data_IF_439911455810
#
_entry.id   IF_439911455810
#
_cell.length_a   1.000
_cell.length_b   1.000
_cell.length_c   1.000
_cell.angle_alpha   90.00
_cell.angle_beta   90.00
_cell.angle_gamma   90.00
#
_symmetry.space_group_name_H-M   'P 1'
#
loop_
_entity.id
_entity.type
_entity.pdbx_description
1 polymer ?
#
# COMPACT_ATOMS: atom_id res chain seq x y z
N UNK A 1 -15.08 -2.86 35.04
CA UNK A 1 -15.66 -3.28 33.89
C UNK A 1 -16.33 -2.91 32.47
N UNK A 2 -15.91 -1.71 31.96
CA UNK A 2 -16.16 -0.72 31.30
C UNK A 2 -16.38 -1.07 29.63
N UNK A 3 -17.47 -1.44 29.28
CA UNK A 3 -18.04 -1.49 27.68
C UNK A 3 -17.27 -0.01 26.70
N UNK A 4 -15.97 -0.39 26.32
CA UNK A 4 -15.28 0.71 25.44
C UNK A 4 -16.46 0.66 24.10
N UNK A 5 -17.65 1.59 24.23
CA UNK A 5 -18.45 1.69 22.95
C UNK A 5 -17.48 2.14 21.73
N UNK A 6 -17.44 1.58 20.60
CA UNK A 6 -16.90 2.24 19.51
C UNK A 6 -17.73 3.86 18.88
N UNK A 7 -17.07 4.30 18.77
CA UNK A 7 -17.53 5.93 18.59
C UNK A 7 -18.46 5.68 17.31
N UNK A 8 -19.24 5.76 17.50
CA UNK A 8 -20.35 5.74 16.54
C UNK A 8 -20.18 7.21 15.52
N UNK A 9 -20.38 7.03 14.79
CA UNK A 9 -21.05 8.37 13.57
C UNK A 9 -22.21 8.77 13.86
N UNK A 10 -22.04 10.20 14.31
CA UNK A 10 -23.75 11.11 14.45
C UNK A 10 -24.86 10.38 13.93
N UNK A 11 -25.88 10.02 14.20
CA UNK A 11 -27.07 9.54 13.38
C UNK A 11 -27.25 10.45 11.92
N UNK A 12 -27.06 12.01 11.89
CA UNK A 12 -27.15 12.65 10.85
C UNK A 12 -26.29 12.64 9.67
N UNK A 13 -24.62 11.73 10.09
CA UNK A 13 -23.96 11.49 9.00
C UNK A 13 -24.58 10.85 7.73
N UNK A 14 -23.98 10.82 6.57
CA UNK A 14 -24.20 10.17 5.56
C UNK A 14 -22.79 9.19 5.80
N UNK A 15 -23.14 7.84 5.54
CA UNK A 15 -21.94 6.58 5.46
C UNK A 15 -21.67 6.38 4.21
N UNK A 16 -21.87 7.29 3.21
CA UNK A 16 -21.57 6.69 1.96
C UNK A 16 -19.84 6.98 1.68
N UNK A 17 -19.45 8.11 1.75
CA UNK A 17 -17.90 8.27 1.73
C UNK A 17 -17.38 7.35 2.16
N UNK A 18 -17.55 6.87 3.58
CA UNK A 18 -16.48 5.49 4.09
C UNK A 18 -17.08 4.50 3.25
N UNK A 19 -17.92 4.02 2.71
CA UNK A 19 -18.24 2.95 2.13
C UNK A 19 -17.56 2.71 0.75
N UNK A 20 -17.60 3.88 0.15
CA UNK A 20 -16.41 4.30 -1.17
C UNK A 20 -15.49 4.26 -1.10
N UNK A 21 -14.75 5.05 0.01
CA UNK A 21 -13.58 5.16 0.24
C UNK A 21 -12.83 3.67 0.61
N UNK A 22 -13.96 2.55 1.57
CA UNK A 22 -13.43 1.29 1.76
C UNK A 22 -13.43 0.66 0.41
N UNK A 23 -14.56 0.58 -0.21
CA UNK A 23 -14.27 -0.12 -1.71
C UNK A 23 -13.16 0.30 -2.50
N UNK A 24 -13.24 1.84 -2.51
CA UNK A 24 -11.75 2.04 -3.50
C UNK A 24 -10.57 1.03 -3.07
N UNK A 25 -10.19 1.47 -1.70
CA UNK A 25 -9.08 0.30 -1.04
C UNK A 25 -9.19 -1.35 -1.21
N UNK A 26 -10.59 -1.53 -1.14
CA UNK A 26 -10.96 -2.89 -1.53
C UNK A 26 -10.69 -3.37 -3.19
N UNK A 27 -11.07 -2.83 -3.92
CA UNK A 27 -10.72 -3.21 -4.95
C UNK A 27 -9.26 -2.44 -5.76
N UNK A 28 -8.66 -1.80 -5.44
CA UNK A 28 -7.40 -1.12 -5.50
C UNK A 28 -6.17 -2.01 -5.26
N UNK A 29 -6.86 -2.34 -4.22
CA UNK A 29 -5.20 -3.93 -4.01
C UNK A 29 -5.65 -5.08 -5.08
N UNK A 30 -7.09 -5.77 -5.20
CA UNK A 30 -7.25 -6.28 -6.67
C UNK A 30 -6.43 -6.31 -7.94
N UNK A 31 -7.00 -4.65 -7.96
CA UNK A 31 -6.06 -3.57 -9.04
C UNK A 31 -4.76 -4.51 -9.38
N UNK A 32 -3.72 -3.76 -8.26
CA UNK A 32 -2.66 -4.24 -7.91
C UNK A 32 -2.08 -5.91 -8.60
N UNK A 33 -2.92 -6.62 -7.22
CA UNK A 33 -2.61 -7.70 -7.74
C UNK A 33 -2.85 -8.50 -9.51
N UNK A 34 -3.54 -8.05 -10.33
CA UNK A 34 -3.68 -8.11 -11.59
C UNK A 34 -3.08 -7.85 -12.47
N UNK A 35 -2.87 -6.43 -12.24
CA UNK A 35 -1.66 -5.47 -12.69
C UNK A 35 -0.21 -6.40 -12.68
N UNK A 36 0.41 -6.56 -11.45
CA UNK A 36 1.58 -7.84 -11.16
C UNK A 36 0.85 -8.77 -12.31
N UNK A 37 0.19 -9.76 -12.57
CA UNK A 37 0.15 -10.69 -13.35
C UNK A 37 0.18 -10.04 -14.64
N UNK A 38 0.01 -9.16 -14.79
CA UNK A 38 0.04 -8.93 -16.49
C UNK A 38 1.77 -8.46 -16.66
N UNK A 39 2.16 -7.71 -16.00
CA UNK A 39 3.73 -7.39 -16.05
C UNK A 39 4.29 -8.66 -15.91
N UNK A 40 4.21 -9.78 -15.20
CA UNK A 40 4.84 -11.14 -14.76
C UNK A 40 4.32 -12.11 -15.63
N UNK A 41 3.05 -12.41 -16.48
CA UNK A 41 3.06 -12.91 -17.73
C UNK A 41 3.49 -12.36 -18.70
N UNK A 42 3.83 -11.13 -19.12
CA UNK A 42 4.02 -10.48 -19.90
C UNK A 42 2.93 -10.08 -20.87
N UNK A 43 1.08 -10.17 -20.50
CA UNK A 43 0.16 -10.32 -21.46
C UNK A 43 0.33 -8.63 -21.34
N UNK A 44 1.24 -7.56 -21.05
CA UNK A 44 0.88 -6.53 -21.06
C UNK A 44 0.62 -5.43 -22.46
N UNK A 45 0.74 -6.40 -23.77
CA UNK A 45 0.67 -5.99 -25.02
C UNK A 45 -0.57 -6.87 -25.31
N UNK A 46 -1.13 -7.87 -24.57
CA UNK A 46 -2.31 -8.65 -25.40
C UNK A 46 -3.18 -7.98 -26.04
N UNK A 47 -3.40 -6.93 -25.93
CA UNK A 47 -4.54 -5.63 -26.37
C UNK A 47 -3.87 -4.59 -26.73
N UNK A 48 -3.70 -4.85 -28.05
CA UNK A 48 -2.91 -3.66 -28.55
C UNK A 48 -3.07 -2.43 -28.81
N UNK A 49 -4.60 -2.05 -28.52
CA UNK A 49 -5.55 -0.87 -28.86
C UNK A 49 -6.07 -0.41 -27.16
N UNK A 50 -6.04 0.98 -27.31
CA UNK A 50 -6.35 1.82 -25.88
C UNK A 50 -7.39 3.04 -26.40
N UNK A 51 -8.24 3.52 -25.76
CA UNK A 51 -9.06 2.84 -25.05
C UNK A 51 -10.08 1.88 -25.65
N UNK A 52 -10.15 1.06 -26.42
CA UNK A 52 -10.73 0.01 -27.47
C UNK A 52 -10.10 -1.11 -26.87
N UNK A 53 -10.61 -2.73 -27.16
CA UNK A 53 -10.57 -3.76 -26.96
C UNK A 53 -10.29 -4.46 -28.66
N UNK A 54 -9.21 -4.91 -29.11
CA UNK A 54 -9.74 -5.49 -30.48
C UNK A 54 -10.55 -4.46 -31.23
N UNK A 55 -10.43 -3.18 -31.46
CA UNK A 55 -11.60 -2.28 -31.62
C UNK A 55 -12.95 -1.96 -31.63
N UNK A 56 -13.10 -2.61 -30.20
CA UNK A 56 -14.29 -3.00 -29.20
C UNK A 56 -14.34 -2.19 -28.51
N UNK A 57 -15.78 -1.16 -28.12
CA UNK A 57 -15.94 -0.46 -26.82
C UNK A 57 -15.68 -1.69 -25.78
N UNK A 58 -14.06 -1.24 -24.41
CA UNK A 58 -13.97 -1.72 -23.82
C UNK A 58 -15.15 -2.48 -22.45
N UNK A 59 -16.40 -1.83 -22.89
CA UNK A 59 -17.59 -2.82 -21.84
C UNK A 59 -18.10 -3.67 -23.24
N UNK A 60 -18.15 -3.34 -23.82
CA UNK A 60 -19.07 -4.59 -24.80
C UNK A 60 -17.85 -5.24 -25.80
N UNK A 61 -16.64 -5.68 -25.20
CA UNK A 61 -15.77 -6.69 -25.51
C UNK A 61 -16.84 -7.73 -25.57
N UNK A 62 -16.83 -9.02 -26.15
CA UNK A 62 -17.68 -10.31 -25.97
C UNK A 62 -17.22 -10.61 -25.05
N UNK A 63 -18.33 -11.32 -23.81
CA UNK A 63 -17.97 -11.77 -22.45
C UNK A 63 -17.50 -13.11 -23.01
N UNK A 64 -17.92 -14.14 -23.93
CA UNK A 64 -17.36 -15.31 -24.39
C UNK A 64 -16.20 -15.52 -24.94
N UNK A 65 -15.70 -14.30 -25.44
CA UNK A 65 -14.28 -14.21 -26.15
C UNK A 65 -13.37 -13.45 -24.90
N UNK A 66 -13.83 -13.15 -23.89
CA UNK A 66 -13.10 -12.75 -23.13
C UNK A 66 -12.95 -13.75 -22.11
N UNK A 67 -13.61 -14.42 -21.70
CA UNK A 67 -13.74 -16.02 -20.69
C UNK A 67 -13.23 -17.22 -21.04
N UNK A 68 -13.48 -17.40 -22.55
CA UNK A 68 -12.53 -18.25 -23.26
C UNK A 68 -11.51 -18.00 -24.15
N UNK A 69 -11.15 -16.92 -23.90
CA UNK A 69 -9.94 -16.39 -25.20
C UNK A 69 -8.70 -16.69 -24.20
N UNK A 70 -7.36 -16.52 -24.66
CA UNK A 70 -6.04 -17.04 -24.23
C UNK A 70 -5.77 -15.95 -22.97
N UNK A 71 -5.07 -16.76 -22.11
CA UNK A 71 -4.94 -15.75 -20.89
C UNK A 71 -4.59 -14.58 -20.82
N UNK A 72 -3.67 -13.89 -21.88
CA UNK A 72 -3.18 -12.55 -21.71
C UNK A 72 -3.93 -11.77 -21.44
N UNK A 73 -5.12 -12.01 -22.63
CA UNK A 73 -6.13 -11.28 -23.10
C UNK A 73 -6.89 -11.35 -21.99
N UNK A 74 -7.34 -12.12 -21.26
CA UNK A 74 -8.48 -12.40 -20.13
C UNK A 74 -7.42 -11.44 -19.01
N UNK A 75 -5.98 -11.63 -18.59
CA UNK A 75 -5.65 -10.64 -17.70
C UNK A 75 -5.82 -9.44 -17.76
N UNK A 76 -5.35 -8.98 -19.35
CA UNK A 76 -4.99 -7.57 -19.40
C UNK A 76 -6.31 -6.55 -19.50
N UNK A 77 -7.43 -7.38 -20.11
CA UNK A 77 -8.65 -7.01 -20.11
C UNK A 77 -9.07 -6.72 -18.68
N UNK A 78 -9.13 -7.70 -17.96
CA UNK A 78 -9.82 -7.69 -16.60
C UNK A 78 -8.91 -6.66 -15.86
N UNK A 79 -7.77 -6.18 -15.76
CA UNK A 79 -6.90 -5.25 -15.50
C UNK A 79 -7.46 -3.90 -15.57
N UNK A 80 -7.78 -3.99 -17.17
CA UNK A 80 -8.65 -2.71 -17.43
C UNK A 80 -9.81 -2.36 -16.88
N UNK A 81 -10.72 -3.33 -16.77
CA UNK A 81 -12.32 -3.68 -16.46
C UNK A 81 -12.00 -3.19 -14.93
N UNK A 82 -11.08 -3.46 -14.08
CA UNK A 82 -10.74 -3.21 -12.50
C UNK A 82 -10.69 -1.99 -12.16
N UNK A 83 -9.87 -1.51 -13.39
CA UNK A 83 -9.21 -0.12 -13.08
C UNK A 83 -10.16 1.13 -13.71
N UNK A 84 -10.89 0.91 -14.66
CA UNK A 84 -12.39 1.54 -14.33
C UNK A 84 -13.05 1.46 -13.41
N UNK A 85 -13.61 0.32 -12.59
CA UNK A 85 -14.18 0.40 -11.80
C UNK A 85 -13.85 0.91 -10.50
N UNK A 86 -12.86 1.21 -10.37
CA UNK A 86 -11.84 2.32 -9.22
C UNK A 86 -12.07 3.36 -9.21
N UNK A 87 -11.88 3.91 -10.77
CA UNK A 87 -12.66 4.97 -11.31
C UNK A 87 -13.47 5.40 -11.11
N UNK A 88 -14.88 4.86 -11.30
CA UNK A 88 -16.41 4.69 -10.94
C UNK A 88 -16.05 5.15 -9.49
N UNK A 89 -15.67 4.00 -8.83
CA UNK A 89 -15.80 4.57 -7.61
C UNK A 89 -15.31 5.58 -6.87
N UNK A 90 -14.44 5.77 -7.60
CA UNK A 90 -13.74 7.65 -7.07
C UNK A 90 -14.69 8.68 -7.64
N UNK A 91 -15.56 8.56 -8.40
CA UNK A 91 -16.13 9.51 -9.11
C UNK A 91 -17.56 9.46 -7.75
N UNK A 92 -18.10 8.41 -7.42
CA UNK A 92 -18.92 7.67 -6.57
C UNK A 92 -18.57 8.70 -5.44
N UNK A 93 -17.36 8.13 -4.81
CA UNK A 93 -17.03 9.01 -3.48
C UNK A 93 -17.20 10.65 -3.69
N UNK A 94 -16.17 11.04 -4.95
CA UNK A 94 -16.24 12.20 -4.94
C UNK A 94 -18.22 13.08 -4.66
N UNK A 95 -18.67 12.58 -5.52
CA UNK A 95 -20.17 12.86 -5.48
C UNK A 95 -20.99 12.88 -3.93
N UNK A 96 -20.28 11.89 -3.12
CA UNK A 96 -21.10 11.27 -1.94
C UNK A 96 -20.53 12.79 -0.91
N UNK A 97 -18.95 12.82 -0.93
CA UNK A 97 -18.49 14.00 -0.33
C UNK A 97 -18.60 15.68 -0.52
N UNK A 98 -19.18 15.64 -1.64
CA UNK A 98 -19.77 17.00 -2.39
C UNK A 98 -21.43 17.24 -1.77
N UNK A 99 -21.67 16.17 -1.92
CA UNK A 99 -23.16 15.79 -1.39
C UNK A 99 -23.44 15.87 0.27
N UNK A 100 -22.26 15.73 0.68
CA UNK A 100 -22.67 15.77 2.69
C UNK A 100 -21.80 17.04 3.49
N UNK A 101 -22.29 17.92 3.83
CA UNK A 101 -21.35 19.46 4.28
C UNK A 101 -20.21 19.02 5.75
N UNK A 102 -20.81 17.49 6.33
CA UNK A 102 -20.28 17.20 7.63
C UNK A 102 -18.70 16.44 6.86
N UNK A 103 -18.62 16.42 5.54
CA UNK A 103 -17.31 15.70 5.14
C UNK A 103 -17.08 16.84 4.03
N UNK A 104 -17.11 18.07 4.14
CA UNK A 104 -16.64 19.22 3.34
C UNK A 104 -14.90 19.28 3.15
N UNK A 105 -14.53 18.43 4.49
CA UNK A 105 -13.34 19.10 4.53
C UNK A 105 -12.29 17.88 3.60
N UNK A 106 -12.92 16.94 2.96
CA UNK A 106 -12.40 16.17 2.15
C UNK A 106 -12.09 16.22 0.54
N UNK A 107 -13.26 17.32 0.34
CA UNK A 107 -13.62 17.58 -0.72
C UNK A 107 -12.31 17.82 -1.96
N UNK A 108 -11.40 18.22 -1.13
CA UNK A 108 -9.83 18.27 -1.90
C UNK A 108 -9.14 17.53 -2.53
N UNK A 109 -9.15 16.52 -1.35
CA UNK A 109 -8.82 15.10 -1.49
C UNK A 109 -8.97 14.24 -2.37
N UNK A 110 -10.81 14.10 -2.10
CA UNK A 110 -11.53 13.35 -3.14
C UNK A 110 -11.12 13.60 -4.88
N UNK A 111 -11.10 15.10 -4.89
CA UNK A 111 -10.39 15.37 -6.54
C UNK A 111 -9.41 15.18 -6.09
N UNK A 112 -8.46 14.90 -5.57
CA UNK A 112 -6.89 14.73 -5.87
C UNK A 112 -7.10 13.23 -6.01
N UNK A 113 -7.80 12.10 -5.42
CA UNK A 113 -7.94 10.86 -5.74
C UNK A 113 -8.43 10.38 -7.11
N UNK A 114 -9.56 11.52 -7.73
CA UNK A 114 -9.83 11.28 -8.91
C UNK A 114 -9.07 11.17 -9.93
N UNK A 115 -8.16 12.63 -10.21
CA UNK A 115 -7.12 13.11 -10.89
C UNK A 115 -6.51 12.10 -10.53
N UNK A 116 -5.71 11.53 -9.54
CA UNK A 116 -4.58 10.64 -9.61
C UNK A 116 -5.02 8.84 -10.14
N UNK A 117 -5.96 8.81 -10.00
CA UNK A 117 -6.88 7.75 -10.51
C UNK A 117 -6.83 7.58 -12.08
N UNK A 118 -7.37 8.99 -12.78
CA UNK A 118 -7.28 9.08 -14.28
C UNK A 118 -5.77 9.51 -14.93
N UNK A 119 -4.90 10.02 -13.95
CA UNK A 119 -3.49 9.86 -14.53
C UNK A 119 -2.99 8.38 -14.70
N UNK A 120 -3.44 7.71 -13.65
CA UNK A 120 -3.27 6.16 -13.88
C UNK A 120 -3.97 5.53 -14.62
N UNK A 121 -5.16 5.73 -14.91
CA UNK A 121 -5.38 4.90 -16.49
C UNK A 121 -4.85 5.70 -17.57
N UNK A 122 -4.64 6.54 -17.99
CA UNK A 122 -3.62 7.42 -18.74
C UNK A 122 -2.04 6.60 -18.67
N UNK A 123 -1.60 6.75 -18.06
CA UNK A 123 -0.13 6.26 -18.03
C UNK A 123 -0.13 4.55 -18.33
N UNK A 124 -1.58 4.06 -17.62
CA UNK A 124 -1.84 2.40 -17.94
C UNK A 124 -1.79 2.12 -19.96
N UNK A 125 -2.81 3.52 -20.28
CA UNK A 125 -3.18 3.47 -21.77
C UNK A 125 -2.07 3.60 -22.48
N UNK A 126 -1.22 4.71 -21.99
CA UNK A 126 -0.10 5.42 -22.88
C UNK A 126 1.16 4.61 -22.74
N UNK A 127 1.23 3.88 -22.10
CA UNK A 127 2.38 2.58 -21.79
C UNK A 127 2.74 1.76 -22.87
N UNK A 128 1.09 0.56 -22.99
CA UNK A 128 0.65 0.40 -24.32
C UNK A 128 0.69 0.92 -26.00
N UNK A 129 0.26 1.76 -25.96
CA UNK A 129 0.46 2.86 -27.49
C UNK A 129 1.49 3.09 -27.63
N UNK A 130 2.27 3.39 -26.30
CA UNK A 130 3.86 3.75 -27.17
C UNK A 130 4.96 2.46 -26.65
N UNK A 131 4.42 1.49 -26.53
CA UNK A 131 5.10 -0.05 -26.15
C UNK A 131 6.26 0.66 -24.52
N UNK A 132 5.93 1.64 -23.86
CA UNK A 132 7.14 2.34 -23.56
C UNK A 132 7.15 1.51 -21.92
N UNK A 133 8.38 1.43 -21.84
CA UNK A 133 9.15 0.44 -20.35
C UNK A 133 9.27 1.37 -19.26
N UNK A 134 9.71 2.61 -18.93
CA UNK A 134 9.48 4.10 -18.74
C UNK A 134 7.94 4.39 -18.14
N UNK A 135 7.37 4.34 -19.02
CA UNK A 135 5.74 4.45 -18.35
C UNK A 135 5.02 3.30 -17.72
N UNK A 136 5.67 1.93 -18.07
CA UNK A 136 5.53 0.72 -17.18
C UNK A 136 5.70 0.88 -15.68
N UNK A 137 7.19 1.40 -15.85
CA UNK A 137 7.82 1.65 -14.24
C UNK A 137 7.46 2.34 -13.45
N UNK A 138 6.92 3.44 -14.29
CA UNK A 138 6.18 4.96 -13.49
C UNK A 138 4.65 4.33 -13.24
N UNK A 139 3.95 3.65 -14.12
CA UNK A 139 2.70 3.30 -13.60
C UNK A 139 2.65 2.14 -12.25
N UNK A 140 3.57 1.55 -12.01
CA UNK A 140 3.65 0.40 -11.69
C UNK A 140 4.33 0.80 -10.38
N UNK A 141 5.35 2.07 -9.98
CA UNK A 141 5.39 2.81 -8.39
C UNK A 141 4.31 3.50 -8.29
N UNK A 142 3.51 4.38 -9.02
CA UNK A 142 2.82 5.29 -8.69
C UNK A 142 1.12 4.20 -8.55
N UNK A 143 0.67 3.13 -8.68
CA UNK A 143 -0.34 2.55 -8.69
C UNK A 143 -0.23 2.21 -6.72
N UNK A 144 0.96 1.76 -6.37
CA UNK A 144 0.65 1.48 -4.78
C UNK A 144 1.02 3.18 -4.01
N UNK A 145 0.86 4.02 -4.15
CA UNK A 145 1.18 5.40 -3.83
C UNK A 145 -0.21 5.90 -3.62
N UNK A 146 -0.80 5.68 -4.87
CA UNK A 146 -2.12 5.48 -5.10
C UNK A 146 -3.02 4.87 -3.78
N UNK A 147 -2.67 3.71 -3.84
CA UNK A 147 -3.29 2.23 -2.67
C UNK A 147 -3.16 2.98 -1.43
N UNK A 148 -2.17 3.70 -0.91
CA UNK A 148 -1.24 4.28 0.33
C UNK A 148 -2.75 5.54 0.51
N UNK A 149 -2.71 6.35 -0.45
CA UNK A 149 -3.78 7.62 -0.71
C UNK A 149 -5.04 6.95 -0.17
N UNK A 150 -5.29 6.11 -0.89
CA UNK A 150 -6.80 5.51 -0.46
C UNK A 150 -7.28 4.59 0.53
N UNK A 151 -6.20 4.34 0.82
CA UNK A 151 -6.10 3.93 2.59
C UNK A 151 -6.30 4.99 3.71
N UNK A 152 -5.61 6.24 3.21
CA UNK A 152 -5.01 7.26 4.10
C UNK A 152 -6.86 8.11 4.02
N UNK A 153 -7.31 8.05 2.96
CA UNK A 153 -9.04 8.59 2.77
C UNK A 153 -9.50 7.94 3.41
N UNK A 154 -9.98 6.80 3.38
CA UNK A 154 -10.93 5.76 3.86
C UNK A 154 -10.07 5.83 5.40
N UNK A 155 -8.94 6.21 5.98
CA UNK A 155 -9.02 6.35 7.34
C UNK A 155 -9.69 7.64 7.75
N UNK A 156 -9.58 8.92 7.31
CA UNK A 156 -9.87 10.03 6.98
C UNK A 156 -11.50 10.20 7.52
N UNK A 157 -12.13 9.29 6.77
CA UNK A 157 -13.94 8.73 7.02
C UNK A 157 -13.99 8.01 8.11
N UNK A 158 -13.04 7.83 9.29
CA UNK A 158 -13.38 6.74 10.43
C UNK A 158 -13.52 7.96 11.91
N UNK A 159 -14.27 7.35 12.46
CA UNK A 159 -14.96 7.93 13.82
C UNK A 159 -13.22 7.86 14.42
N UNK A 160 -12.35 6.98 14.70
CA UNK A 160 -11.23 7.16 15.59
C UNK A 160 -10.91 8.27 14.83
N UNK A 161 -10.29 8.61 13.20
CA UNK A 161 -9.62 9.56 12.93
C UNK A 161 -10.11 11.23 13.45
N UNK A 162 -11.14 11.39 13.74
CA UNK A 162 -12.16 12.22 14.21
C UNK A 162 -11.58 12.47 15.62
N UNK A 163 -11.54 11.04 16.64
CA UNK A 163 -11.41 11.32 17.88
C UNK A 163 -10.42 10.19 18.40
N UNK A 164 -9.00 11.20 18.08
CA UNK A 164 -7.90 10.19 18.28
C UNK A 164 -7.71 10.06 19.21
N UNK A 165 -7.94 10.91 20.56
CA UNK A 165 -7.39 10.89 21.78
C UNK A 165 -8.78 9.35 22.64
N UNK A 166 -9.67 9.48 21.94
CA UNK A 166 -10.79 8.48 22.63
C UNK A 166 -10.23 7.49 23.52
N UNK A 167 -10.40 7.33 24.69
CA UNK A 167 -10.33 6.22 25.86
C UNK A 167 -8.75 6.32 25.69
N UNK A 168 -8.30 7.58 26.01
CA UNK A 168 -6.46 7.83 26.22
C UNK A 168 -6.85 8.53 27.39
N UNK A 169 -6.34 8.53 28.69
CA UNK A 169 -6.17 9.20 29.68
C UNK A 169 -4.99 10.29 29.65
N UNK A 170 -5.13 11.29 30.31
CA UNK A 170 -4.18 12.63 30.96
C UNK A 170 -2.77 11.61 31.06
N UNK A 171 -2.71 10.71 32.26
CA UNK A 171 -1.70 10.20 32.91
C UNK A 171 -1.02 9.25 31.50
N UNK A 172 -1.95 8.72 30.36
CA UNK A 172 -1.33 7.90 29.26
C UNK A 172 -1.04 9.02 28.40
N UNK A 173 -1.16 10.35 28.34
CA UNK A 173 -0.73 11.32 27.54
C UNK A 173 0.66 11.59 28.31
N UNK A 174 1.13 11.83 28.98
CA UNK A 174 1.94 12.75 29.75
C UNK A 174 3.25 11.17 29.38
N UNK A 175 2.73 10.24 30.09
CA UNK A 175 4.02 8.95 29.17
C UNK A 175 4.52 8.67 28.06
N UNK A 176 3.53 8.66 27.22
CA UNK A 176 3.46 8.86 25.40
C UNK A 176 4.06 9.79 25.48
N UNK A 177 3.55 10.98 25.20
CA UNK A 177 4.35 12.49 24.86
C UNK A 177 5.96 12.25 24.56
N UNK A 178 6.71 12.19 25.59
CA UNK A 178 8.41 12.09 25.33
C UNK A 178 8.66 11.16 24.30
N UNK A 179 8.06 10.21 23.72
CA UNK A 179 8.70 9.03 22.95
C UNK A 179 8.12 9.20 21.76
N UNK A 180 6.79 9.56 21.64
CA UNK A 180 5.68 9.81 20.41
C UNK A 180 6.53 10.72 19.33
N UNK A 181 7.34 11.83 19.59
CA UNK A 181 7.93 12.34 18.42
C UNK A 181 8.75 11.54 17.72
N UNK A 182 9.82 10.72 18.30
CA UNK A 182 10.52 9.97 18.27
C UNK A 182 9.89 8.79 17.16
N UNK A 183 8.86 8.14 17.95
CA UNK A 183 8.19 7.09 17.01
C UNK A 183 7.55 7.40 15.84
N UNK A 184 6.87 8.87 15.79
CA UNK A 184 6.50 9.27 14.39
C UNK A 184 7.87 9.27 13.63
N UNK A 185 8.84 9.98 14.07
CA UNK A 185 10.21 10.14 12.97
C UNK A 185 10.59 8.71 12.48
N UNK A 186 10.25 7.79 13.38
CA UNK A 186 10.80 6.62 12.86
C UNK A 186 10.07 5.98 12.04
N UNK A 187 8.63 6.49 12.11
CA UNK A 187 7.56 5.91 11.55
C UNK A 187 7.40 6.47 10.11
N UNK A 188 7.48 7.36 9.38
CA UNK A 188 7.70 8.34 8.68
C UNK A 188 9.16 8.25 7.66
N UNK A 189 10.03 7.96 8.13
CA UNK A 189 11.92 7.42 7.58
C UNK A 189 11.80 5.88 7.28
N UNK A 190 10.66 5.14 8.18
CA UNK A 190 9.89 3.84 7.87
C UNK A 190 9.57 3.77 6.29
N UNK A 191 8.46 4.63 5.93
CA UNK A 191 7.21 4.83 4.81
C UNK A 191 8.29 5.28 3.76
N UNK A 192 9.20 6.09 3.85
CA UNK A 192 9.98 7.05 2.90
C UNK A 192 11.09 5.84 2.63
N UNK A 193 11.58 4.64 3.38
CA UNK A 193 12.32 3.45 3.29
C UNK A 193 11.41 2.49 2.12
N UNK A 194 10.36 1.72 2.67
CA UNK A 194 9.41 1.57 2.40
C UNK A 194 9.24 1.60 0.72
N UNK A 195 9.06 3.04 0.94
CA UNK A 195 8.55 3.48 -1.00
C UNK A 195 9.98 3.88 -1.64
N UNK A 196 10.98 3.75 -1.48
CA UNK A 196 12.21 3.88 -2.25
C UNK A 196 12.37 1.85 -2.67
N UNK A 197 12.23 1.33 -1.30
CA UNK A 197 12.66 -0.25 -1.47
C UNK A 197 11.26 -0.88 -2.42
N UNK A 198 10.52 -0.36 -2.84
CA UNK A 198 9.27 -0.61 -3.72
C UNK A 198 10.10 0.19 -5.48
N UNK A 199 10.39 1.16 -5.27
CA UNK A 199 10.77 1.76 -6.33
C UNK A 199 12.35 1.49 -7.16
N UNK A 200 13.30 0.65 -6.53
CA UNK A 200 14.09 -0.19 -6.33
C UNK A 200 13.80 -1.75 -6.73
N UNK A 201 12.65 -2.37 -6.11
CA UNK A 201 12.28 -3.50 -7.09
C UNK A 201 11.80 -3.17 -8.39
N UNK A 202 10.49 -2.00 -8.64
CA UNK A 202 10.36 -1.72 -10.20
C UNK A 202 11.59 -1.61 -10.45
N UNK A 203 12.29 -1.15 -10.32
CA UNK A 203 13.61 -0.84 -11.12
C UNK A 203 14.21 -2.36 -12.08
N UNK A 204 14.23 -2.78 -10.78
CA UNK A 204 14.80 -4.21 -11.10
C UNK A 204 13.89 -5.13 -12.27
N UNK A 205 12.56 -5.10 -11.86
CA UNK A 205 11.31 -5.96 -12.66
C UNK A 205 11.61 -5.13 -13.73
N UNK A 206 11.55 -4.09 -14.15
CA UNK A 206 11.45 -3.03 -15.63
C UNK A 206 13.03 -2.83 -16.22
N UNK A 207 14.17 -3.44 -15.75
CA UNK A 207 15.11 -3.20 -16.38
C UNK A 207 15.46 -4.03 -17.84
N UNK A 208 15.82 -3.31 -18.86
CA UNK A 208 16.14 -3.21 -20.33
C UNK A 208 16.24 -4.78 -20.13
N UNK A 209 16.11 -5.77 -21.63
CA UNK A 209 16.73 -6.55 -21.27
C UNK A 209 18.31 -6.69 -22.32
N UNK A 210 18.44 -5.52 -22.89
CA UNK A 210 19.69 -5.20 -23.09
C UNK A 210 21.00 -4.25 -22.30
N UNK A 211 20.24 -4.19 -21.18
CA UNK A 211 21.14 -3.48 -19.86
C UNK A 211 22.28 -4.45 -19.41
N UNK A 212 23.42 -3.92 -19.44
CA UNK A 212 24.36 -4.63 -18.87
C UNK A 212 24.44 -5.57 -17.94
N UNK A 213 24.81 -6.99 -17.87
CA UNK A 213 24.66 -7.56 -16.91
C UNK A 213 25.47 -7.19 -15.60
N UNK A 214 26.58 -6.09 -15.29
CA UNK A 214 26.72 -5.41 -14.30
C UNK A 214 25.71 -4.51 -13.65
N UNK A 215 25.02 -3.82 -14.44
CA UNK A 215 23.77 -2.84 -14.05
C UNK A 215 22.82 -3.77 -13.27
N UNK A 216 22.41 -4.51 -13.98
CA UNK A 216 21.25 -5.50 -13.53
C UNK A 216 22.35 -5.98 -12.04
N UNK A 217 22.94 -6.91 -11.45
CA UNK A 217 23.41 -7.19 -10.50
C UNK A 217 23.22 -5.92 -9.47
N UNK A 218 23.89 -4.45 -9.76
CA UNK A 218 23.85 -4.09 -8.84
C UNK A 218 22.92 -3.37 -8.00
N UNK A 219 21.86 -3.46 -9.17
CA UNK A 219 20.50 -3.00 -8.54
C UNK A 219 19.66 -4.21 -8.07
N UNK A 220 20.10 -5.31 -8.52
CA UNK A 220 19.71 -6.51 -7.48
C UNK A 220 20.26 -6.45 -6.36
N UNK A 221 21.51 -6.55 -5.74
CA UNK A 221 21.88 -6.22 -4.60
C UNK A 221 21.69 -5.08 -4.20
N UNK A 222 21.57 -4.06 -4.26
CA UNK A 222 20.90 -3.12 -3.93
C UNK A 222 19.74 -3.22 -2.92
N UNK A 223 18.61 -3.78 -4.14
CA UNK A 223 17.26 -3.75 -4.03
C UNK A 223 17.43 -5.06 -2.25
N UNK A 224 18.33 -6.57 -2.49
CA UNK A 224 18.54 -7.01 -1.54
C UNK A 224 18.78 -6.47 -0.23
N UNK A 225 19.82 -5.73 -0.33
CA UNK A 225 20.60 -4.73 0.80
C UNK A 225 19.58 -4.39 2.01
N UNK A 226 18.73 -3.33 0.73
CA UNK A 226 17.97 -2.12 1.50
C UNK A 226 16.64 -2.52 2.10
N UNK A 227 16.25 -3.80 1.58
CA UNK A 227 15.52 -5.08 2.15
C UNK A 227 15.71 -5.30 3.73
N UNK A 228 16.78 -6.04 3.24
CA UNK A 228 17.53 -6.47 5.10
C UNK A 228 17.90 -5.54 6.44
N UNK A 229 18.05 -4.34 5.60
CA UNK A 229 18.60 -2.95 5.90
C UNK A 229 16.67 -2.20 6.45
N UNK A 230 16.05 -2.22 6.06
CA UNK A 230 14.76 -2.37 6.09
C UNK A 230 14.20 -2.50 7.70
N UNK A 231 14.27 -3.87 7.17
CA UNK A 231 13.31 -5.18 8.53
C UNK A 231 14.17 -3.98 9.86
N UNK A 232 15.26 -3.74 10.30
CA UNK A 232 15.87 -3.05 11.46
C UNK A 232 14.78 -1.84 11.93
N UNK A 233 14.55 -0.78 10.97
CA UNK A 233 13.36 0.17 11.55
C UNK A 233 12.01 -0.50 11.85
N UNK A 234 11.66 -1.27 10.73
CA UNK A 234 10.19 -1.85 10.94
C UNK A 234 10.42 -2.57 12.41
N UNK A 235 11.46 -3.40 12.86
CA UNK A 235 11.39 -4.18 14.13
C UNK A 235 11.42 -3.30 15.01
N UNK A 236 12.32 -2.33 15.10
CA UNK A 236 12.22 -1.28 16.27
C UNK A 236 10.90 -0.47 16.62
N UNK A 237 10.40 -0.16 15.61
CA UNK A 237 8.91 0.60 14.96
C UNK A 237 7.77 -0.35 16.28
N UNK A 238 7.94 -1.48 15.72
CA UNK A 238 7.17 -2.96 16.27
C UNK A 238 7.16 -2.52 17.76
N UNK A 239 8.84 -2.83 18.31
CA UNK A 239 9.19 -2.82 19.91
C UNK A 239 8.85 -1.85 20.30
N UNK A 240 9.13 -0.36 19.84
CA UNK A 240 8.75 0.32 20.82
C UNK A 240 6.88 1.26 20.68
N UNK A 241 6.69 0.72 19.80
CA UNK A 241 5.25 0.54 20.05
C UNK A 241 4.52 -0.60 20.65
N UNK A 242 5.24 -1.21 20.83
CA UNK A 242 4.87 -2.78 21.49
C UNK A 242 4.71 -2.43 23.01
N UNK A 243 6.01 -2.08 23.29
CA UNK A 243 6.81 -1.49 24.77
C UNK A 243 6.02 -0.58 25.51
N UNK A 244 5.34 0.48 24.49
CA UNK A 244 4.95 1.65 25.03
C UNK A 244 3.06 1.10 25.15
N UNK A 245 2.53 0.42 26.47
CA UNK A 245 1.15 0.20 26.49
C UNK A 245 0.61 0.91 26.38
N UNK A 246 0.43 2.40 26.62
CA UNK A 246 -0.16 3.29 26.61
C UNK A 246 -0.59 3.70 25.13
N UNK A 247 0.37 3.69 24.36
CA UNK A 247 -0.37 4.00 23.25
C UNK A 247 -1.44 2.94 22.42
N UNK A 248 -2.54 3.44 21.99
CA UNK A 248 -3.59 2.88 21.38
C UNK A 248 -3.79 1.67 20.48
N UNK A 249 -4.45 0.45 20.88
CA UNK A 249 -4.71 -0.58 19.59
C UNK A 249 -4.87 0.11 18.35
N UNK A 250 -5.10 1.02 18.00
CA UNK A 250 -5.14 1.12 17.19
C UNK A 250 -3.97 2.16 15.96
N UNK A 251 -3.12 2.32 17.00
CA UNK A 251 -1.16 2.33 16.21
C UNK A 251 -0.73 1.15 16.66
N UNK A 252 -0.90 0.51 17.74
CA UNK A 252 -0.23 -0.83 17.63
C UNK A 252 -0.34 -1.94 16.88
N UNK A 253 -1.75 -2.01 16.32
CA UNK A 253 -1.98 -3.24 15.33
C UNK A 253 -1.49 -2.91 13.93
N UNK A 254 -1.56 -1.33 13.41
CA UNK A 254 -0.14 -1.63 12.02
C UNK A 254 1.25 -2.01 12.42
N UNK A 255 1.54 -1.22 13.44
CA UNK A 255 3.13 -1.63 13.62
C UNK A 255 3.43 -3.00 13.60
N UNK A 256 2.62 -3.84 14.36
CA UNK A 256 2.89 -5.71 14.19
C UNK A 256 2.71 -5.89 12.67
N UNK A 257 1.64 -5.53 12.42
CA UNK A 257 1.06 -6.07 10.60
C UNK A 257 2.56 -5.23 9.86
N UNK A 258 2.95 -4.55 10.33
CA UNK A 258 4.34 -4.39 9.06
C UNK A 258 5.57 -5.10 9.81
N UNK A 259 5.77 -5.61 10.91
CA UNK A 259 6.85 -6.63 11.44
C UNK A 259 5.97 -8.13 10.79
N UNK A 260 5.05 -8.28 10.58
CA UNK A 260 4.51 -9.56 9.90
C UNK A 260 4.76 -9.16 8.39
N UNK A 261 4.35 -8.24 7.46
CA UNK A 261 4.65 -8.36 6.49
C UNK A 261 5.52 -8.39 5.84
N UNK A 262 6.87 -7.69 6.74
CA UNK A 262 8.18 -7.81 6.08
C UNK A 262 8.75 -8.93 6.54
N UNK A 263 8.27 -9.74 7.04
CA UNK A 263 9.13 -11.20 7.21
C UNK A 263 8.46 -11.92 6.02
N UNK A 264 6.99 -11.39 5.98
CA UNK A 264 6.58 -12.57 4.44
C UNK A 264 7.19 -11.94 3.59
N UNK A 265 7.47 -11.00 3.28
CA UNK A 265 8.34 -10.15 2.39
C UNK A 265 9.50 -10.24 1.87
N UNK A 266 10.24 -10.86 3.28
CA UNK A 266 11.65 -11.09 3.01
C UNK A 266 11.48 -12.96 2.58
N UNK A 267 10.93 -13.63 2.84
CA UNK A 267 10.36 -14.78 2.53
C UNK A 267 10.10 -15.21 0.81
N UNK A 268 9.20 -14.34 1.31
CA UNK A 268 8.78 -14.58 -1.04
C UNK A 268 9.30 -13.91 -1.67
N UNK A 269 10.54 -12.51 -1.10
CA UNK A 269 11.68 -12.28 -1.66
C UNK A 269 12.69 -13.39 -2.40
N UNK A 270 13.19 -13.75 -1.10
CA UNK A 270 14.05 -14.68 -1.71
C UNK A 270 13.36 -16.15 -2.49
N UNK A 271 12.10 -16.60 -2.01
CA UNK A 271 11.09 -17.54 -3.38
C UNK A 271 11.64 -17.20 -4.95
N UNK A 272 11.60 -15.56 -4.79
CA UNK A 272 11.64 -14.96 -6.31
C UNK A 272 12.65 -15.13 -6.62
N UNK A 273 13.85 -14.78 -5.72
CA UNK A 273 15.20 -15.32 -6.50
C UNK A 273 15.44 -16.25 -6.86
N UNK A 274 15.39 -17.37 -5.58
CA UNK A 274 15.42 -18.87 -6.08
C UNK A 274 14.45 -19.53 -7.53
N UNK A 275 13.12 -19.11 -7.66
CA UNK A 275 12.63 -19.11 -8.52
C UNK A 275 13.02 -18.90 -10.24
N UNK A 276 13.73 -17.72 -10.07
CA UNK A 276 14.29 -16.95 -11.04
C UNK A 276 15.83 -17.27 -11.08
N UNK A 277 16.69 -17.67 -10.68
CA UNK A 277 17.41 -17.53 -10.89
C UNK A 277 18.52 -19.03 -10.01
N UNK A 278 17.74 -19.82 -9.75
CA UNK A 278 18.04 -21.11 -8.76
C UNK A 278 18.81 -20.77 -7.71
N UNK A 279 18.98 -21.03 -6.40
CA UNK A 279 20.12 -20.80 -5.41
C UNK A 279 21.25 -20.59 -5.57
N UNK A 280 21.44 -19.67 -4.28
CA UNK A 280 23.22 -19.16 -4.64
C UNK A 280 24.04 -20.35 -4.66
N UNK A 281 25.40 -19.83 -5.39
CA UNK A 281 26.68 -20.70 -5.14
C UNK A 281 27.11 -20.86 -4.18
N UNK A 282 27.10 -22.41 -3.59
CA UNK A 282 27.62 -22.50 -2.22
C UNK A 282 25.89 -23.43 -1.36
N UNK A 283 25.12 -23.62 -1.81
CA UNK A 283 24.57 -24.11 -1.27
C UNK A 283 24.23 -25.29 -2.00
N UNK A 284 25.12 -25.84 -2.27
CA UNK A 284 25.42 -26.78 -3.70
C UNK A 284 24.21 -28.28 -3.39
N UNK A 285 24.12 -28.79 -2.42
CA UNK A 285 23.38 -29.87 -2.05
C UNK A 285 21.95 -29.71 -1.97
N UNK A 286 21.58 -28.39 -1.40
CA UNK A 286 20.02 -27.74 -1.52
C UNK A 286 19.71 -27.39 -3.01
N UNK A 287 20.40 -27.05 -3.67
CA UNK A 287 20.20 -26.62 -5.11
C UNK A 287 20.07 -27.81 -6.07
N UNK A 288 20.85 -29.39 -5.82
CA UNK A 288 20.66 -30.66 -6.07
C UNK A 288 18.87 -31.32 -5.59
N UNK A 289 19.05 -31.21 -4.52
CA UNK A 289 17.40 -31.44 -3.80
C UNK A 289 16.37 -30.97 -4.35
N UNK A 290 15.88 -29.53 -5.27
CA UNK A 290 15.68 -28.58 -5.32
C UNK A 290 15.60 -28.54 -6.77
N UNK A 291 16.23 -29.26 -7.17
CA UNK A 291 16.43 -28.82 -8.90
C UNK A 291 14.93 -29.49 -9.69
N UNK A 292 14.44 -30.76 -9.38
CA UNK A 292 13.24 -30.62 -10.05
C UNK A 292 12.03 -29.82 -9.43
N UNK A 293 11.79 -29.01 -8.10
CA UNK A 293 11.22 -28.16 -7.88
C UNK A 293 12.06 -26.38 -8.66
N UNK A 294 12.59 -26.43 -8.92
CA UNK A 294 13.08 -25.41 -10.15
C UNK A 294 11.80 -24.58 -11.17
N UNK A 295 11.45 -23.89 -10.75
CA UNK A 295 10.27 -23.91 -11.71
C UNK A 295 10.52 -23.46 -12.81
N UNK A 296 9.58 -23.98 -14.16
CA UNK A 296 9.77 -23.33 -15.38
C UNK A 296 9.64 -21.92 -15.37
N UNK A 297 11.11 -21.63 -16.18
CA UNK A 297 10.56 -19.99 -16.27
C UNK A 297 9.78 -19.28 -17.29
N UNK A 298 8.84 -18.06 -16.64
CA UNK A 298 7.77 -17.71 -17.34
C UNK A 298 6.36 -18.53 -16.74
N UNK A 299 6.67 -20.06 -15.64
CA UNK A 299 5.62 -20.73 -15.01
C UNK A 299 4.96 -19.48 -14.49
N UNK A 300 3.46 -20.62 -14.10
CA UNK A 300 2.25 -19.67 -13.58
C UNK A 300 3.00 -19.52 -11.67
N UNK A 301 3.39 -20.85 -11.23
CA UNK A 301 3.98 -20.39 -10.19
C UNK A 301 4.92 -19.36 -9.80
N UNK A 302 6.21 -19.22 -10.65
CA UNK A 302 7.00 -18.05 -10.53
C UNK A 302 5.96 -16.85 -10.66
N UNK A 303 5.14 -16.56 -11.90
CA UNK A 303 3.97 -15.40 -11.77
C UNK A 303 3.09 -15.23 -10.30
N UNK A 304 2.64 -15.77 -9.66
CA UNK A 304 2.06 -15.89 -8.64
C UNK A 304 3.07 -15.43 -7.41
N UNK A 305 4.13 -16.13 -7.66
CA UNK A 305 5.15 -15.58 -6.46
C UNK A 305 5.86 -14.27 -6.47
N UNK A 306 6.47 -13.97 -7.45
CA UNK A 306 6.32 -12.92 -8.05
C UNK A 306 5.82 -11.44 -7.79
N UNK A 307 4.35 -12.01 -8.23
CA UNK A 307 3.17 -11.58 -8.18
C UNK A 307 2.58 -10.56 -6.95
N UNK A 308 2.83 -11.95 -5.70
CA UNK A 308 2.16 -11.53 -4.35
C UNK A 308 3.76 -10.89 -3.57
N UNK A 309 4.77 -10.37 -4.08
CA UNK A 309 6.15 -10.18 -3.75
C UNK A 309 5.77 -8.46 -3.69
N UNK A 310 5.22 -8.02 -5.35
CA UNK A 310 4.88 -7.09 -5.30
C UNK A 310 3.50 -6.28 -4.75
N UNK A 311 2.87 -7.44 -4.75
CA UNK A 311 0.91 -6.91 -3.77
C UNK A 311 1.41 -6.71 -2.45
N UNK A 312 2.47 -7.43 -1.35
CA UNK A 312 2.79 -7.55 -0.12
C UNK A 312 3.62 -5.90 0.11
N UNK A 313 4.79 -5.96 -0.98
CA UNK A 313 5.26 -4.80 -1.06
C UNK A 313 4.29 -3.81 -0.99
N UNK A 314 3.01 -3.59 -1.95
CA UNK A 314 2.30 -2.57 -1.87
C UNK A 314 1.56 -2.35 -0.46
N UNK A 315 1.48 -3.53 0.10
CA UNK A 315 0.80 -3.31 1.79
C UNK A 315 1.47 -2.83 2.65
N UNK A 316 2.95 -2.76 2.96
CA UNK A 316 3.40 -2.05 3.01
C UNK A 316 4.17 -0.83 3.20
N UNK A 317 3.82 -0.45 1.93
CA UNK A 317 3.80 0.98 1.91
C UNK A 317 2.16 1.84 2.26
N UNK A 318 1.60 0.95 2.22
CA UNK A 318 0.02 1.73 2.73
C UNK A 318 0.07 1.44 4.17
N UNK A 319 0.41 0.36 4.73
CA UNK A 319 0.26 0.22 6.57
C UNK A 319 1.77 0.88 6.74
N UNK A 320 2.37 1.46 6.34
CA UNK A 320 3.84 2.53 6.71
C UNK A 320 2.99 4.14 6.68
N UNK A 321 2.50 4.12 5.84
CA UNK A 321 1.48 5.25 5.80
C UNK A 321 0.67 5.90 6.68
N UNK A 322 0.00 4.71 6.37
CA UNK A 322 -1.14 4.58 7.21
C UNK A 322 -0.96 4.84 8.86
N UNK A 323 0.41 4.00 9.44
CA UNK A 323 1.03 4.36 10.68
C UNK A 323 1.39 5.86 10.69
N UNK A 324 2.34 6.13 9.79
CA UNK A 324 2.80 7.29 10.26
C UNK A 324 1.63 8.46 10.40
N UNK A 325 0.21 8.58 9.68
CA UNK A 325 -0.37 9.47 9.36
C UNK A 325 -1.24 9.43 10.95
N UNK A 326 -1.23 8.23 11.35
CA UNK A 326 -1.92 7.85 12.79
C UNK A 326 -1.08 8.98 13.72
N UNK A 327 0.31 8.49 13.42
CA UNK A 327 0.92 9.13 14.91
C UNK A 327 1.02 10.31 14.48
N UNK A 328 0.99 10.91 13.38
CA UNK A 328 1.07 12.17 13.11
C UNK A 328 -0.12 13.11 14.10
N UNK A 329 -1.64 12.28 13.46
CA UNK A 329 -2.80 13.04 14.05
C UNK A 329 -2.97 12.89 15.45
N UNK A 330 -2.50 11.34 16.35
CA UNK A 330 -2.34 11.38 17.77
C UNK A 330 -1.21 12.99 18.18
N UNK A 331 0.14 12.81 17.75
CA UNK A 331 0.58 13.97 18.56
C UNK A 331 0.06 15.25 18.11
N UNK A 332 -0.90 15.00 16.92
CA UNK A 332 -1.28 16.41 16.91
C UNK A 332 -2.49 17.28 18.30
N UNK A 333 -3.38 16.23 18.20
CA UNK A 333 -3.96 16.20 19.15
C UNK A 333 -3.40 16.49 20.40
N UNK A 334 -2.33 15.67 21.13
CA UNK A 334 -2.13 15.50 22.31
C UNK A 334 -1.28 17.27 22.54
N UNK A 335 -0.80 17.80 21.40
CA UNK A 335 0.18 18.99 21.80
C UNK A 335 -1.23 20.36 21.54
N UNK A 336 -2.31 20.26 20.83
CA UNK A 336 -3.68 20.60 21.21
C UNK A 336 -4.32 20.76 22.55
N UNK A 337 -4.28 19.54 23.21
CA UNK A 337 -4.86 19.27 24.56
C UNK A 337 -3.78 19.98 25.80
N UNK A 338 -2.48 19.03 25.39
CA UNK A 338 -1.53 20.66 26.57
C UNK A 338 -1.52 21.71 26.46
N UNK A 339 -2.11 22.71 25.42
CA UNK A 339 -1.88 23.53 25.41
C UNK A 339 -3.43 24.52 25.81
N UNK A 340 -4.44 23.92 25.63
CA UNK A 340 -5.81 23.75 26.03
C UNK A 340 -5.94 24.30 27.55
N UNK A 341 -5.10 23.64 27.96
CA UNK A 341 -5.35 22.84 29.73
C UNK A 341 -4.39 22.90 30.15
N UNK A 342 -3.61 23.96 30.24
CA UNK A 342 -2.14 23.89 31.30
C UNK A 342 -2.37 24.10 32.69
N UNK A 343 -3.43 24.08 33.03
CA UNK A 343 -3.62 24.33 34.40
C UNK A 343 -3.80 22.77 34.84
N UNK A 344 -4.24 21.91 34.30
CA UNK A 344 -4.76 20.27 34.97
C UNK A 344 -3.36 19.71 35.03
N UNK A 345 -2.54 19.97 34.13
CA UNK A 345 -0.89 19.48 33.99
C UNK A 345 0.19 20.05 35.38
N UNK A 346 -0.36 21.16 35.72
CA UNK A 346 0.60 21.61 36.54
C UNK A 346 -0.20 21.25 38.39
N UNK A 347 -1.69 20.65 38.49
CA UNK A 347 -2.33 20.17 39.52
C UNK A 347 -1.76 18.87 39.63
N UNK A 348 -1.35 17.79 38.87
CA UNK A 348 -0.85 16.47 38.80
C UNK A 348 0.79 16.73 39.49
N UNK A 349 1.51 17.59 38.77
CA UNK A 349 2.99 18.19 39.03
C UNK A 349 2.94 18.17 40.58
N UNK A 350 2.36 18.87 41.17
CA UNK A 350 2.08 19.36 42.39
C UNK A 350 1.30 18.55 43.84
N UNK A 351 1.14 17.33 43.15
CA UNK A 351 0.38 16.32 43.96
C UNK A 351 1.77 15.02 44.50
N UNK A 352 2.46 15.18 43.43
CA UNK A 352 3.55 13.64 43.61
C UNK A 352 5.23 14.75 44.42
N UNK A 353 4.85 16.06 44.95
CA UNK A 353 6.16 16.64 45.36
C UNK A 353 5.37 16.49 47.34
#
# INVERSE_FOLDING_TARGET
>A
MFAMGTPSLPASESRWPRRFALLMVGLTFPLIWVGGLVTTTKSGMAVPDYPTTFGYNMFLYPLSWWWSGPWDVFVEHGHRLLGIAVGLVAIMLTIAVYKSPAWSRLRKAVVIALVAVTLQGLLGGLRVELNARLLAMIHGCTGPAFFAFAIVLAMWTSARWRDALHGITAEAVQDVEPQLSRIKRLAILTSVLVYCQLVLGATVRHMPVMAKPQTMKTFVFFHILVAFVLAGPIALLWLRTHRQRALPMWIRRPARWLAVLVSIQLVIGITTWVTKWNWPMGIGDLSRSTADFTVVQGGMSQSNVVTAHVAIGSLLVGISVLLSARLWRLSSEMSRESQENPADLKDIASSEG
#
